data_IF_708728349841
#
_entry.id   IF_708728349841
#
_cell.length_a   1.000
_cell.length_b   1.000
_cell.length_c   1.000
_cell.angle_alpha   90.00
_cell.angle_beta   90.00
_cell.angle_gamma   90.00
#
_symmetry.space_group_name_H-M   'P 1'
#
loop_
_entity.id
_entity.type
_entity.pdbx_description
1 polymer ?
#
# COMPACT_ATOMS: atom_id res chain seq x y z
N UNK A 1 4.40 -3.30 -10.08
CA UNK A 1 4.05 -2.08 -10.88
C UNK A 1 2.47 -1.89 -10.94
N UNK A 2 1.65 -0.85 -11.28
CA UNK A 2 1.01 -0.28 -11.09
C UNK A 2 0.47 0.12 -12.23
N UNK A 3 -0.31 -0.63 -13.11
CA UNK A 3 -0.53 0.12 -14.82
C UNK A 3 -2.11 0.68 -14.75
N UNK A 4 -2.48 1.70 -15.76
CA UNK A 4 -3.89 2.52 -15.57
C UNK A 4 -4.08 2.77 -16.89
N UNK A 5 -4.95 2.29 -17.88
CA UNK A 5 -5.31 2.46 -18.95
C UNK A 5 -6.46 2.99 -19.38
N UNK A 6 -6.37 4.42 -19.46
CA UNK A 6 -7.67 5.37 -19.21
C UNK A 6 -8.40 5.01 -20.32
N UNK A 7 -9.79 5.10 -20.36
CA UNK A 7 -10.44 4.94 -21.58
C UNK A 7 -11.74 5.77 -22.18
N UNK A 8 -11.85 5.97 -23.00
CA UNK A 8 -12.00 6.70 -24.48
C UNK A 8 -12.73 7.88 -23.74
N UNK A 9 -13.36 7.92 -22.83
CA UNK A 9 -14.57 9.27 -22.40
C UNK A 9 -14.14 9.44 -20.56
N UNK A 10 -12.94 9.06 -20.11
CA UNK A 10 -12.34 9.20 -18.74
C UNK A 10 -11.83 10.36 -18.66
N UNK A 11 -12.43 11.17 -17.62
CA UNK A 11 -11.42 12.51 -17.11
C UNK A 11 -10.57 12.50 -16.60
N UNK A 12 -9.16 13.15 -16.20
CA UNK A 12 -7.88 12.72 -16.35
C UNK A 12 -8.36 12.65 -13.95
N UNK A 13 -8.72 13.54 -13.95
CA UNK A 13 -8.68 13.54 -12.61
C UNK A 13 -9.71 11.64 -11.60
N UNK A 14 -10.26 11.57 -12.63
CA UNK A 14 -10.95 9.73 -12.31
C UNK A 14 -9.67 9.04 -12.74
N UNK A 15 -9.15 9.24 -13.99
CA UNK A 15 -7.93 8.33 -13.94
C UNK A 15 -7.08 8.54 -13.16
N UNK A 16 -6.53 9.55 -12.25
CA UNK A 16 -5.74 9.97 -11.24
C UNK A 16 -6.10 9.47 -9.94
N UNK A 17 -7.60 9.26 -9.87
CA UNK A 17 -8.23 8.91 -8.68
C UNK A 17 -8.24 7.55 -8.36
N UNK A 18 -8.07 6.92 -9.49
CA UNK A 18 -7.75 5.30 -9.68
C UNK A 18 -6.46 5.19 -9.66
N UNK A 19 -5.73 5.50 -10.19
CA UNK A 19 -4.49 5.22 -10.11
C UNK A 19 -3.63 5.22 -8.52
N UNK A 20 -4.11 6.49 -8.18
CA UNK A 20 -3.81 7.06 -6.34
C UNK A 20 -4.20 5.35 -5.92
N UNK A 21 -5.26 4.96 -6.06
CA UNK A 21 -6.09 3.75 -5.34
C UNK A 21 -5.10 2.47 -5.70
N UNK A 22 -4.89 2.17 -6.83
CA UNK A 22 -4.08 1.03 -7.17
C UNK A 22 -2.80 1.07 -6.87
N UNK A 23 -1.82 2.11 -6.75
CA UNK A 23 -0.78 2.24 -6.11
C UNK A 23 -0.17 2.04 -4.88
N UNK A 24 -1.69 2.07 -3.90
CA UNK A 24 -1.96 2.71 -2.41
C UNK A 24 -2.13 0.85 -2.11
N UNK A 25 -2.74 0.24 -3.10
CA UNK A 25 -3.36 -1.20 -3.03
C UNK A 25 -2.54 -2.19 -3.32
N UNK A 26 -1.50 -1.95 -4.46
CA UNK A 26 -0.57 -2.86 -4.56
C UNK A 26 0.64 -2.26 -3.59
N UNK A 27 0.62 -1.25 -2.78
CA UNK A 27 1.67 -1.30 -1.22
C UNK A 27 2.84 -0.59 -1.14
N UNK A 28 2.65 0.09 -2.53
CA UNK A 28 4.31 1.04 -3.10
C UNK A 28 5.10 1.24 -2.43
N UNK A 29 4.23 2.46 -2.00
CA UNK A 29 5.01 3.46 -0.70
C UNK A 29 5.23 2.70 0.76
N UNK A 30 4.77 1.94 1.13
CA UNK A 30 5.18 0.48 2.13
C UNK A 30 6.33 -0.02 1.88
N UNK A 31 6.59 -0.25 0.80
CA UNK A 31 7.95 -1.14 -0.31
C UNK A 31 9.15 0.08 -0.37
N UNK A 32 8.62 1.09 -1.01
CA UNK A 32 9.42 1.96 -0.61
C UNK A 32 10.24 2.23 0.52
N UNK A 33 9.55 2.58 1.74
CA UNK A 33 9.46 3.31 2.93
C UNK A 33 10.65 1.87 3.73
N UNK A 34 10.17 0.92 3.38
CA UNK A 34 10.88 -0.79 3.89
C UNK A 34 12.17 -0.66 3.38
N UNK A 35 12.45 0.02 1.74
CA UNK A 35 14.08 -0.96 1.53
C UNK A 35 14.58 0.35 1.14
N UNK A 36 14.04 1.62 1.90
CA UNK A 36 15.19 3.20 1.76
C UNK A 36 16.02 2.99 2.77
N UNK A 37 16.37 1.77 3.04
CA UNK A 37 17.78 1.54 4.30
C UNK A 37 17.47 0.00 4.65
N UNK A 38 18.96 -0.68 5.61
CA UNK A 38 18.84 -1.91 5.22
C UNK A 38 18.27 -1.68 6.89
N UNK A 39 17.34 -2.92 6.79
CA UNK A 39 16.65 -3.41 8.92
C UNK A 39 17.51 -4.58 8.80
N UNK A 40 17.99 -4.29 10.29
CA UNK A 40 18.26 -5.90 11.12
C UNK A 40 17.32 -6.52 11.02
N UNK A 41 17.41 -7.98 11.22
CA UNK A 41 16.35 -9.30 11.67
C UNK A 41 15.43 -8.59 12.42
N UNK A 42 15.89 -8.64 13.54
CA UNK A 42 15.03 -7.69 14.38
C UNK A 42 14.47 -6.67 14.72
N UNK A 43 15.06 -5.63 14.00
CA UNK A 43 13.84 -4.63 12.66
C UNK A 43 13.34 -5.18 12.28
N UNK A 44 13.41 -6.09 11.46
CA UNK A 44 12.43 -6.09 10.00
C UNK A 44 11.16 -7.51 10.98
N UNK A 45 11.18 -8.29 12.10
CA UNK A 45 10.55 -9.16 12.81
C UNK A 45 10.24 -7.97 13.43
N UNK A 46 10.03 -6.77 14.25
CA UNK A 46 9.22 -6.08 14.83
C UNK A 46 8.48 -5.14 13.59
N UNK A 47 8.95 -4.99 12.64
CA UNK A 47 8.29 -4.46 11.53
C UNK A 47 6.83 -5.28 11.33
N UNK A 48 6.92 -6.60 10.64
CA UNK A 48 5.83 -7.44 10.47
C UNK A 48 5.32 -7.64 11.77
N UNK A 49 5.54 -7.60 13.14
CA UNK A 49 4.91 -7.99 14.12
C UNK A 49 3.66 -6.26 14.61
N UNK A 50 3.93 -5.36 14.01
CA UNK A 50 3.62 -4.32 14.52
C UNK A 50 2.27 -4.35 12.95
N UNK A 51 2.92 -4.36 11.94
CA UNK A 51 1.66 -4.90 10.98
C UNK A 51 0.43 -5.37 10.47
N UNK A 52 0.97 -6.83 11.30
CA UNK A 52 0.05 -8.01 11.65
C UNK A 52 -1.06 -7.31 12.67
N UNK A 53 -0.57 -7.31 13.77
CA UNK A 53 -1.57 -6.39 14.89
C UNK A 53 -2.24 -4.87 15.04
N UNK A 54 -1.36 -4.16 13.40
CA UNK A 54 -2.57 -3.00 13.01
C UNK A 54 -3.28 -4.20 11.92
N UNK A 55 -3.58 -5.03 11.01
CA UNK A 55 -4.44 -5.65 10.69
C UNK A 55 -5.42 -6.05 10.78
N UNK A 56 -4.85 -6.63 12.09
CA UNK A 56 -6.22 -7.63 13.10
C UNK A 56 -6.86 -6.72 13.97
N UNK A 57 -6.61 -5.16 14.41
CA UNK A 57 -7.06 -4.61 14.49
C UNK A 57 -8.22 -4.10 13.50
N UNK A 58 -7.81 -3.74 12.29
CA UNK A 58 -8.76 -2.94 11.27
C UNK A 58 -9.94 -4.04 11.54
N UNK A 59 -9.54 -5.52 11.26
CA UNK A 59 -10.46 -6.38 10.78
C UNK A 59 -11.55 -6.74 11.84
N UNK A 60 -10.68 -6.64 13.05
CA UNK A 60 -11.93 -6.86 14.23
C UNK A 60 -13.06 -5.49 14.76
N UNK A 61 -12.47 -4.41 13.84
CA UNK A 61 -13.16 -3.32 13.81
C UNK A 61 -14.54 -3.18 12.47
N UNK A 62 -14.16 -3.83 11.67
CA UNK A 62 -15.15 -4.02 10.76
C UNK A 62 -16.00 -5.17 10.50
N UNK A 63 -15.85 -5.75 11.49
CA UNK A 63 -16.79 -6.88 12.24
C UNK A 63 -17.69 -5.69 13.27
#
# INVERSE_FOLDING_TARGET
MTQIIPGENEGIESALRRFKREVSKAGIFSDIKKHRHFETPSQKHKRKAVARHKQQRYSRRSR
#
